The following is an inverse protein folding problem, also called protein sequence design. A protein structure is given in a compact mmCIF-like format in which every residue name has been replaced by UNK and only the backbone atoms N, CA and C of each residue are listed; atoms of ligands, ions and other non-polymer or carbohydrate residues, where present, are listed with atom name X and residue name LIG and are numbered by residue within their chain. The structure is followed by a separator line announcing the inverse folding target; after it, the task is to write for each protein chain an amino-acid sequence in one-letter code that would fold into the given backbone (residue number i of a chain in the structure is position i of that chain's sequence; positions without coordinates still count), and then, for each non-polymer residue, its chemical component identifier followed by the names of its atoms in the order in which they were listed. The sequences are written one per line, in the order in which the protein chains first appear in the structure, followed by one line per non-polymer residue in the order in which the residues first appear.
data_IF_998418716625
#
_entry.id   IF_998418716625
#
_cell.length_a   1.000
_cell.length_b   1.000
_cell.length_c   1.000
_cell.angle_alpha   90.00
_cell.angle_beta   90.00
_cell.angle_gamma   90.00
#
_symmetry.space_group_name_H-M   'P 1'
#
loop_
_entity.id
_entity.type
_entity.pdbx_description
1 polymer ?
#
# COMPACT_ATOMS: atom_id res chain seq x y z
N UNK A 1 -81.10 21.72 -29.73
CA UNK A 1 -79.53 22.62 -29.88
C UNK A 1 -78.77 21.24 -29.08
N UNK A 2 -77.98 20.38 -29.43
CA UNK A 2 -77.51 19.59 -28.76
C UNK A 2 -75.91 20.06 -28.90
N UNK A 3 -74.94 20.54 -28.03
CA UNK A 3 -73.62 20.75 -28.09
C UNK A 3 -72.90 19.64 -27.62
N UNK A 4 -71.58 19.39 -29.23
CA UNK A 4 -70.75 18.24 -28.83
C UNK A 4 -69.83 18.53 -27.56
N UNK A 5 -69.65 17.67 -26.71
CA UNK A 5 -68.13 17.28 -25.91
C UNK A 5 -67.41 16.81 -26.49
N UNK A 6 -66.24 17.61 -26.25
CA UNK A 6 -65.09 17.27 -26.66
C UNK A 6 -64.07 16.65 -25.62
N UNK A 7 -63.58 15.51 -25.62
CA UNK A 7 -62.39 14.47 -25.38
C UNK A 7 -61.48 14.58 -26.13
N UNK A 8 -60.84 15.27 -24.56
CA UNK A 8 -58.76 15.92 -24.76
C UNK A 8 -58.30 14.60 -24.68
N UNK A 9 -57.46 13.96 -25.20
CA UNK A 9 -56.61 12.74 -25.30
C UNK A 9 -55.05 13.40 -24.46
N UNK A 10 -54.80 13.00 -23.16
CA UNK A 10 -53.70 13.14 -22.36
C UNK A 10 -53.03 12.47 -22.86
N UNK A 11 -52.04 12.38 -23.70
CA UNK A 11 -50.63 11.96 -23.62
C UNK A 11 -49.49 11.68 -22.59
N UNK A 12 -49.69 11.15 -21.99
CA UNK A 12 -48.51 10.84 -20.95
C UNK A 12 -47.43 10.31 -21.12
N UNK A 13 -46.38 11.41 -21.59
CA UNK A 13 -45.21 10.45 -22.36
C UNK A 13 -44.31 10.34 -21.33
N UNK A 14 -43.98 8.80 -20.90
CA UNK A 14 -42.90 8.21 -20.14
C UNK A 14 -41.57 8.25 -20.82
N UNK A 15 -41.18 9.62 -20.43
CA UNK A 15 -39.56 9.60 -20.05
C UNK A 15 -38.50 8.48 -19.64
N UNK A 16 -38.35 7.85 -20.03
CA UNK A 16 -37.58 6.60 -20.01
C UNK A 16 -36.22 7.22 -19.89
N UNK A 17 -35.93 7.28 -18.62
CA UNK A 17 -33.67 7.23 -18.34
C UNK A 17 -33.67 6.47 -18.42
N UNK A 18 -32.62 6.61 -19.94
CA UNK A 18 -31.78 5.23 -20.48
C UNK A 18 -30.30 5.45 -19.60
N UNK A 19 -29.92 4.81 -17.90
CA UNK A 19 -29.10 5.17 -17.15
C UNK A 19 -27.92 3.98 -17.67
N UNK A 20 -26.99 5.42 -18.60
CA UNK A 20 -25.73 4.10 -19.06
C UNK A 20 -24.93 3.87 -18.10
N UNK A 21 -24.88 2.70 -17.57
CA UNK A 21 -24.06 2.18 -17.36
C UNK A 21 -23.18 1.60 -17.67
N UNK A 22 -21.70 3.05 -17.73
CA UNK A 22 -20.13 3.01 -17.98
C UNK A 22 -19.71 1.74 -17.13
N UNK A 23 -19.65 0.17 -17.99
CA UNK A 23 -19.10 -0.47 -17.38
C UNK A 23 -17.75 -0.04 -17.10
N UNK A 24 -16.96 0.20 -15.96
CA UNK A 24 -15.64 0.79 -15.59
C UNK A 24 -15.00 -0.66 -16.21
N UNK A 25 -14.11 0.31 -16.97
CA UNK A 25 -12.94 -0.78 -17.87
C UNK A 25 -12.16 -1.21 -16.71
N UNK A 26 -12.13 -2.37 -16.13
CA UNK A 26 -10.96 -3.22 -15.66
C UNK A 26 -9.75 -3.37 -16.06
N UNK A 27 -8.75 -2.35 -15.07
CA UNK A 27 -7.71 -1.86 -15.52
C UNK A 27 -6.77 -3.09 -15.79
N UNK A 28 -5.99 -3.60 -16.74
CA UNK A 28 -5.19 -4.73 -17.22
C UNK A 28 -4.09 -4.63 -16.03
N UNK A 29 -3.94 -6.05 -15.64
CA UNK A 29 -2.78 -6.47 -14.70
C UNK A 29 -1.78 -7.79 -15.47
N UNK A 30 -0.67 -7.20 -15.41
CA UNK A 30 0.64 -7.94 -15.99
C UNK A 30 1.17 -8.80 -15.03
N UNK A 31 2.12 -9.69 -15.42
CA UNK A 31 2.97 -10.55 -14.63
C UNK A 31 4.38 -10.00 -15.22
N UNK A 32 5.30 -9.49 -14.21
CA UNK A 32 6.47 -8.91 -14.82
C UNK A 32 7.49 -10.01 -14.40
N UNK A 33 7.50 -10.41 -13.04
CA UNK A 33 8.15 -11.63 -12.31
C UNK A 33 7.24 -12.92 -11.67
N UNK A 34 7.68 -13.84 -11.78
CA UNK A 34 7.52 -15.15 -10.92
C UNK A 34 8.59 -15.85 -10.22
N UNK A 35 8.30 -15.50 -9.22
CA UNK A 35 9.21 -16.23 -8.08
C UNK A 35 8.43 -17.74 -7.34
N UNK A 36 9.43 -18.41 -6.11
CA UNK A 36 8.61 -19.56 -5.89
C UNK A 36 9.13 -19.53 -4.24
N UNK A 37 9.06 -20.08 -3.08
CA UNK A 37 9.38 -19.96 -2.40
C UNK A 37 10.59 -20.57 -2.19
N UNK A 38 11.56 -19.85 -1.12
CA UNK A 38 11.41 -19.17 -0.10
C UNK A 38 11.51 -17.93 -0.92
N UNK A 39 11.77 -17.30 -1.98
CA UNK A 39 11.37 -16.16 -2.39
C UNK A 39 10.31 -15.68 -2.91
N UNK A 40 9.41 -14.87 -1.53
CA UNK A 40 8.09 -14.66 -1.56
C UNK A 40 8.06 -13.09 -1.85
N UNK A 41 7.76 -12.01 -2.46
CA UNK A 41 8.36 -10.77 -2.07
C UNK A 41 6.81 -10.70 -1.16
N UNK A 42 7.06 -9.68 -0.12
CA UNK A 42 6.33 -8.80 0.51
C UNK A 42 6.03 -7.61 0.48
N UNK A 43 7.70 -6.56 0.11
CA UNK A 43 7.45 -5.25 0.17
C UNK A 43 8.22 -4.89 -1.23
N UNK A 44 7.88 -3.68 -2.11
CA UNK A 44 8.38 -3.52 -3.57
C UNK A 44 8.60 -1.84 -3.10
N UNK A 45 9.90 -1.48 -4.12
CA UNK A 45 10.01 -0.24 -4.13
C UNK A 45 11.10 0.17 -5.62
N UNK A 46 11.29 1.16 -6.08
CA UNK A 46 11.77 1.31 -7.64
C UNK A 46 12.73 2.42 -7.21
N UNK A 47 14.10 2.55 -7.89
CA UNK A 47 14.71 3.77 -8.32
C UNK A 47 14.31 4.57 -9.61
N UNK A 48 15.00 5.71 -9.82
CA UNK A 48 15.24 6.54 -10.50
C UNK A 48 15.68 6.02 -12.12
N UNK A 49 16.17 4.67 -12.28
CA UNK A 49 16.23 4.16 -13.25
C UNK A 49 15.60 2.79 -13.66
N UNK A 50 14.45 2.91 -12.59
CA UNK A 50 13.90 1.18 -13.15
C UNK A 50 14.22 0.46 -12.64
N UNK A 51 15.24 0.24 -11.81
CA UNK A 51 15.40 -1.21 -10.46
C UNK A 51 14.44 -1.31 -10.01
N UNK A 52 13.75 -2.54 -9.70
CA UNK A 52 13.10 -2.95 -8.59
C UNK A 52 13.57 -3.36 -7.21
N UNK A 53 13.49 -3.13 -5.92
CA UNK A 53 13.80 -3.91 -4.86
C UNK A 53 12.55 -4.34 -4.52
N UNK A 54 13.12 -5.74 -3.78
CA UNK A 54 11.61 -6.56 -3.06
C UNK A 54 12.25 -6.89 -1.80
N UNK A 55 11.47 -7.12 -0.85
CA UNK A 55 12.03 -7.64 0.37
C UNK A 55 11.26 -8.62 0.08
N UNK A 56 12.11 -10.01 0.49
CA UNK A 56 11.65 -11.38 0.96
C UNK A 56 11.82 -12.22 2.35
N UNK A 57 10.70 -11.86 3.02
CA UNK A 57 10.87 -12.00 3.91
C UNK A 57 11.37 -14.06 4.65
N UNK A 58 10.55 -14.61 4.19
CA UNK A 58 10.97 -16.12 4.19
C UNK A 58 11.96 -16.65 3.71
N UNK A 59 12.53 -15.47 2.95
CA UNK A 59 14.43 -16.03 2.29
C UNK A 59 15.22 -14.95 2.70
N UNK A 60 15.12 -14.29 4.01
CA UNK A 60 15.88 -13.23 5.01
C UNK A 60 16.73 -12.28 4.58
N UNK A 61 16.21 -11.88 2.98
CA UNK A 61 16.72 -10.71 2.53
C UNK A 61 16.44 -9.92 1.56
N UNK A 62 16.71 -8.42 0.82
CA UNK A 62 16.33 -7.77 0.26
C UNK A 62 17.43 -8.09 -1.61
N UNK A 63 16.15 -8.22 -2.14
CA UNK A 63 17.22 -8.17 -4.06
C UNK A 63 16.39 -7.53 -4.55
N UNK A 64 17.36 -7.01 -5.72
CA UNK A 64 16.65 -6.24 -6.58
C UNK A 64 17.17 -7.13 -8.25
N UNK A 65 16.32 -6.23 -9.36
CA UNK A 65 16.41 -6.56 -10.21
C UNK A 65 16.21 -5.59 -11.60
N UNK A 66 16.92 -5.17 -12.65
CA UNK A 66 16.60 -4.61 -13.82
C UNK A 66 15.17 -4.87 -14.36
N UNK A 67 14.63 -4.75 -15.57
CA UNK A 67 13.66 -4.94 -16.61
C UNK A 67 14.44 -6.11 -17.11
N UNK A 68 13.44 -7.53 -17.23
CA UNK A 68 14.06 -8.48 -18.02
C UNK A 68 15.39 -9.04 -17.30
N UNK A 69 15.89 -8.10 -15.96
CA UNK A 69 17.13 -9.02 -15.51
C UNK A 69 17.11 -10.02 -14.84
N UNK A 70 18.19 -10.52 -13.86
CA UNK A 70 18.24 -11.33 -13.03
C UNK A 70 17.89 -10.94 -11.33
N UNK A 71 17.44 -11.65 -10.64
CA UNK A 71 17.68 -11.29 -9.28
C UNK A 71 18.83 -11.45 -8.41
N UNK A 72 19.46 -10.08 -8.13
CA UNK A 72 20.53 -9.91 -7.68
C UNK A 72 20.46 -9.78 -5.91
N UNK A 73 20.97 -10.25 -5.18
CA UNK A 73 20.48 -10.02 -3.42
C UNK A 73 21.98 -8.70 -3.30
N UNK A 74 20.69 -7.39 -2.42
CA UNK A 74 21.67 -6.47 -1.69
C UNK A 74 21.81 -6.75 -0.03
N UNK A 75 20.76 -6.98 0.01
CA UNK A 75 21.25 -7.51 2.18
C UNK A 75 20.79 -8.66 2.39
N UNK A 76 21.24 -9.51 3.10
CA UNK A 76 20.78 -10.49 4.17
C UNK A 76 20.62 -10.10 5.79
N UNK A 77 19.54 -9.88 6.34
CA UNK A 77 18.54 -9.96 7.80
C UNK A 77 18.87 -10.76 8.78
N UNK A 78 18.27 -10.46 9.95
CA UNK A 78 18.77 -11.18 10.90
C UNK A 78 17.51 -12.20 10.80
N UNK A 79 16.20 -11.11 10.50
CA UNK A 79 14.71 -11.74 10.60
C UNK A 79 14.23 -11.47 9.40
N UNK A 80 12.86 -11.64 9.19
CA UNK A 80 11.89 -11.11 8.15
C UNK A 80 12.17 -9.69 8.20
N UNK A 81 12.75 -9.06 6.55
CA UNK A 81 12.44 -7.74 6.05
C UNK A 81 11.28 -7.96 5.61
N UNK A 82 10.15 -6.74 6.02
CA UNK A 82 9.17 -6.68 5.65
C UNK A 82 9.23 -5.17 4.50
N UNK A 83 8.82 -3.96 4.63
CA UNK A 83 8.84 -2.54 4.37
C UNK A 83 10.39 -2.74 3.74
N UNK A 84 10.69 -1.91 2.38
CA UNK A 84 11.54 -1.09 1.81
C UNK A 84 11.40 -0.34 0.84
N UNK A 85 11.88 0.78 1.27
CA UNK A 85 12.00 2.35 0.81
C UNK A 85 13.45 2.43 0.39
N UNK A 86 13.50 3.14 -0.62
CA UNK A 86 14.81 4.08 -0.95
C UNK A 86 14.43 5.34 -0.53
N UNK A 87 16.07 6.44 -0.23
CA UNK A 87 16.13 7.55 -0.17
C UNK A 87 16.26 8.14 -1.29
N UNK A 88 16.42 9.34 -1.87
CA UNK A 88 16.78 10.47 -3.01
C UNK A 88 18.38 9.99 -3.22
N UNK A 89 18.92 9.68 -1.92
CA UNK A 89 20.66 9.54 -2.45
C UNK A 89 20.68 7.99 -3.18
N UNK A 90 19.46 7.23 -3.12
CA UNK A 90 19.15 5.67 -3.59
C UNK A 90 19.83 4.90 -2.29
N UNK A 91 19.97 5.06 -0.85
CA UNK A 91 20.34 4.18 0.13
C UNK A 91 19.13 3.50 0.21
N UNK A 92 18.76 2.29 0.85
CA UNK A 92 17.84 0.86 0.53
C UNK A 92 17.73 0.88 2.31
N UNK A 93 16.43 1.55 2.93
CA UNK A 93 16.04 0.89 4.31
C UNK A 93 15.29 0.08 3.91
N UNK A 94 15.14 -1.02 5.22
CA UNK A 94 14.58 -2.01 5.45
C UNK A 94 14.12 -2.10 6.65
N UNK A 95 12.25 -1.94 6.78
CA UNK A 95 12.04 -2.51 7.85
C UNK A 95 11.75 -3.84 8.46
N UNK A 96 12.83 -4.17 9.06
CA UNK A 96 13.18 -5.80 9.72
C UNK A 96 12.40 -6.28 11.22
N UNK A 97 11.45 -7.34 11.28
CA UNK A 97 10.81 -8.12 12.29
C UNK A 97 11.86 -8.23 13.40
N UNK A 98 10.91 -7.80 14.52
CA UNK A 98 11.70 -7.73 15.85
C UNK A 98 13.56 -7.35 15.81
N UNK A 99 13.90 -6.61 15.12
CA UNK A 99 15.41 -6.37 14.87
C UNK A 99 15.37 -4.09 14.71
N UNK A 100 14.54 -4.25 13.49
CA UNK A 100 14.34 -2.58 13.71
C UNK A 100 14.75 -2.03 12.46
N UNK A 101 15.18 -0.96 11.95
CA UNK A 101 15.19 -0.49 10.69
C UNK A 101 16.68 -0.42 10.44
N UNK A 102 16.82 -1.26 9.06
CA UNK A 102 18.32 -1.08 8.68
C UNK A 102 18.42 -0.42 7.50
N UNK A 103 20.00 -0.01 7.16
CA UNK A 103 20.30 0.65 5.67
C UNK A 103 21.32 -0.12 5.14
N UNK A 104 21.19 0.01 3.83
CA UNK A 104 22.18 -0.50 2.88
C UNK A 104 22.89 0.33 2.16
N UNK A 105 23.96 0.84 2.06
CA UNK A 105 24.18 2.40 1.56
C UNK A 105 24.22 1.83 0.14
N UNK A 106 23.79 2.90 -0.68
CA UNK A 106 23.68 2.96 -2.48
C UNK A 106 25.15 2.31 -3.25
N UNK A 107 25.67 3.20 -2.09
CA UNK A 107 27.55 2.77 -2.86
C UNK A 107 27.78 0.81 -2.76
N UNK A 108 26.93 0.82 -1.76
CA UNK A 108 27.16 -0.98 -1.63
C UNK A 108 27.84 -1.37 -0.46
N UNK A 109 28.37 -2.04 0.18
CA UNK A 109 28.71 -2.18 1.57
C UNK A 109 27.78 -3.05 2.75
N UNK A 110 27.95 -3.56 3.87
CA UNK A 110 27.30 -4.15 4.80
C UNK A 110 25.89 -3.26 5.14
N UNK A 111 24.74 -4.41 5.36
CA UNK A 111 24.01 -3.73 5.80
C UNK A 111 24.05 -3.00 7.22
N UNK A 112 23.65 -2.05 8.18
CA UNK A 112 23.95 -1.38 9.43
C UNK A 112 22.16 -0.92 10.08
N UNK A 113 21.89 -1.51 11.10
CA UNK A 113 21.23 -1.23 11.79
C UNK A 113 20.91 -0.44 12.70
N UNK A 114 19.96 0.93 12.00
CA UNK A 114 20.16 2.48 12.31
C UNK A 114 19.29 2.87 13.29
N UNK A 115 18.40 2.34 13.56
CA UNK A 115 16.87 2.56 14.93
C UNK A 115 16.36 1.20 15.04
N UNK A 116 15.48 1.31 15.72
CA UNK A 116 14.68 0.55 16.62
C UNK A 116 15.35 -0.75 17.78
N UNK A 117 14.12 -1.49 17.29
CA UNK A 117 14.33 -2.53 18.43
C UNK A 117 13.31 -3.94 18.49
N UNK A 118 13.02 -4.66 19.34
CA UNK A 118 11.64 -5.25 19.12
C UNK A 118 10.62 -4.66 18.83
N UNK A 119 9.79 -5.37 17.83
CA UNK A 119 8.58 -4.65 16.83
C UNK A 119 8.15 -5.32 15.58
N UNK A 120 6.98 -5.21 15.31
CA UNK A 120 6.52 -5.68 14.00
C UNK A 120 6.47 -4.76 12.77
N UNK A 121 7.59 -4.37 12.75
CA UNK A 121 8.19 -3.31 11.65
C UNK A 121 8.06 -3.08 10.12
N UNK A 122 6.91 -2.99 9.53
CA UNK A 122 6.49 -2.97 8.52
C UNK A 122 6.67 -1.43 7.81
N UNK A 123 5.69 -1.08 6.82
CA UNK A 123 5.36 -0.02 6.15
C UNK A 123 6.53 1.35 6.68
N UNK A 124 7.32 1.46 5.32
CA UNK A 124 8.01 2.62 5.08
C UNK A 124 8.23 4.00 4.89
N UNK A 125 7.90 4.89 4.90
CA UNK A 125 7.56 6.48 4.33
C UNK A 125 8.57 7.62 4.58
N UNK A 126 9.30 8.39 3.51
CA UNK A 126 9.68 9.51 3.93
C UNK A 126 9.32 10.92 4.10
N UNK A 127 9.20 11.47 4.96
CA UNK A 127 8.63 12.96 4.29
C UNK A 127 9.56 13.94 3.62
N UNK A 128 9.09 14.92 3.28
CA UNK A 128 9.68 16.12 2.13
C UNK A 128 10.92 16.86 2.90
N UNK A 129 11.16 16.81 4.56
CA UNK A 129 12.36 16.92 5.39
C UNK A 129 12.82 15.78 4.88
N UNK A 130 12.73 14.86 4.69
CA UNK A 130 14.09 13.40 4.84
C UNK A 130 14.20 12.85 6.27
N UNK A 131 12.87 13.06 6.64
CA UNK A 131 12.61 12.07 8.06
C UNK A 131 12.13 10.57 7.94
N UNK A 132 12.66 9.55 7.91
CA UNK A 132 12.06 8.52 7.51
C UNK A 132 11.19 7.87 8.90
N UNK A 133 10.17 7.41 8.62
CA UNK A 133 8.67 6.75 9.06
C UNK A 133 8.45 5.45 8.88
N UNK A 134 8.08 4.91 9.93
CA UNK A 134 7.45 3.24 10.42
C UNK A 134 6.75 3.11 11.00
N UNK A 135 5.50 2.21 10.25
CA UNK A 135 4.36 1.41 11.46
C UNK A 135 4.78 0.53 11.89
N UNK A 136 4.56 0.06 13.11
CA UNK A 136 4.92 -0.98 14.29
C UNK A 136 3.25 -1.50 14.02
N UNK A 137 3.06 -2.52 13.11
CA UNK A 137 1.85 -3.09 12.81
C UNK A 137 1.40 -4.06 14.16
N UNK A 138 2.20 -4.53 15.29
CA UNK A 138 1.79 -5.37 16.37
C UNK A 138 1.86 -4.17 17.05
N UNK A 139 2.06 -3.46 17.37
CA UNK A 139 2.30 -2.06 18.60
C UNK A 139 0.89 -1.57 17.95
N UNK A 140 1.13 -0.91 16.95
CA UNK A 140 -0.19 -0.04 16.77
C UNK A 140 0.69 1.43 16.53
N UNK A 141 1.39 1.57 16.31
CA UNK A 141 1.78 2.70 15.62
C UNK A 141 2.82 3.04 14.98
N UNK A 142 3.15 4.78 14.78
CA UNK A 142 4.27 4.96 13.82
C UNK A 142 6.00 6.06 14.61
N UNK A 143 6.18 5.49 14.05
CA UNK A 143 7.71 5.74 14.42
C UNK A 143 8.22 6.67 13.54
N UNK A 144 9.06 7.91 14.08
CA UNK A 144 10.17 8.50 13.52
C UNK A 144 11.59 8.49 13.49
N UNK A 145 12.30 7.81 12.27
CA UNK A 145 13.33 7.98 12.55
C UNK A 145 14.23 9.91 11.91
N UNK A 146 14.49 10.67 12.46
CA UNK A 146 15.01 11.79 11.92
C UNK A 146 16.63 12.07 11.31
N UNK A 147 16.67 13.21 11.21
CA UNK A 147 17.99 13.53 10.17
C UNK A 147 19.04 13.35 10.88
N UNK A 148 19.51 13.29 12.16
CA UNK A 148 20.29 13.15 13.65
C UNK A 148 20.45 11.79 14.21
N UNK A 149 19.28 10.91 13.99
CA UNK A 149 19.17 9.68 14.12
C UNK A 149 18.17 9.28 15.22
N UNK A 150 17.92 10.17 15.84
CA UNK A 150 16.74 10.48 16.96
C UNK A 150 15.51 9.40 16.42
N UNK A 151 14.93 8.34 17.06
CA UNK A 151 14.03 7.54 16.80
C UNK A 151 12.93 7.73 17.73
N UNK A 152 11.97 8.17 17.58
CA UNK A 152 10.96 8.79 18.41
C UNK A 152 10.23 8.09 18.13
N UNK A 153 8.89 7.77 18.76
CA UNK A 153 7.34 7.52 18.62
C UNK A 153 6.81 9.03 18.48
N UNK A 154 6.16 8.60 17.39
CA UNK A 154 5.74 9.86 16.31
C UNK A 154 4.06 9.78 17.21
N UNK A 155 3.59 8.99 16.35
CA UNK A 155 1.89 8.71 16.76
C UNK A 155 1.53 7.63 17.63
N UNK A 156 0.83 7.34 18.56
CA UNK A 156 0.28 5.98 18.94
C UNK A 156 -0.91 6.12 19.18
N UNK A 157 -1.73 6.58 18.47
CA UNK A 157 -3.30 6.76 18.20
C UNK A 157 -3.57 5.60 18.55
N UNK A 158 -5.21 5.18 19.40
CA UNK A 158 -5.64 4.13 19.16
C UNK A 158 -6.21 3.73 17.68
N UNK A 159 -6.30 4.57 16.62
CA UNK A 159 -6.48 3.91 15.49
C UNK A 159 -6.01 2.97 14.67
N UNK A 160 -4.51 3.16 15.50
CA UNK A 160 -3.42 2.62 14.86
C UNK A 160 -3.35 1.02 15.18
N UNK A 161 -4.08 0.64 15.78
CA UNK A 161 -3.97 -0.65 16.04
C UNK A 161 -4.78 -1.61 15.63
N UNK A 162 -4.70 -2.90 15.66
CA UNK A 162 -5.20 -4.07 14.75
C UNK A 162 -6.09 -4.55 16.34
N UNK A 163 -6.42 -5.32 15.57
CA UNK A 163 -7.91 -6.58 16.51
C UNK A 163 -8.18 -7.71 16.03
N UNK A 164 -8.29 -8.53 16.82
CA UNK A 164 -8.14 -9.86 16.81
C UNK A 164 -9.65 -10.73 16.43
N UNK A 165 -10.48 -9.64 16.72
CA UNK A 165 -12.25 -9.88 16.36
C UNK A 165 -12.37 -10.12 14.69
N UNK A 166 -13.40 -10.24 13.95
CA UNK A 166 -13.44 -10.36 12.45
C UNK A 166 -13.74 -8.61 11.97
N UNK A 167 -13.35 -8.76 11.04
CA UNK A 167 -13.35 -7.04 10.35
C UNK A 167 -14.37 -6.96 9.56
N UNK A 168 -14.60 -6.05 8.61
CA UNK A 168 -16.06 -5.55 7.92
C UNK A 168 -16.33 -6.73 7.04
N UNK A 169 -15.45 -7.59 6.38
CA UNK A 169 -16.28 -8.62 5.75
C UNK A 169 -16.73 -9.40 6.55
N UNK A 170 -16.73 -9.70 8.39
CA UNK A 170 -16.77 -10.78 8.59
C UNK A 170 -16.06 -11.92 9.12
N UNK A 171 -14.60 -11.64 8.31
CA UNK A 171 -13.76 -12.59 8.69
C UNK A 171 -12.67 -11.81 9.58
N UNK A 172 -11.85 -12.94 10.26
CA UNK A 172 -10.52 -12.24 11.14
C UNK A 172 -9.42 -12.63 9.63
N UNK A 173 -8.61 -11.33 9.87
CA UNK A 173 -7.68 -11.56 8.91
C UNK A 173 -6.87 -12.81 9.04
N UNK A 174 -6.20 -13.45 7.87
CA UNK A 174 -5.84 -14.88 7.68
C UNK A 174 -4.33 -14.48 8.25
N UNK A 175 -3.81 -13.56 8.54
CA UNK A 175 -2.35 -13.85 8.82
C UNK A 175 -2.50 -13.23 10.63
N UNK A 176 -3.67 -13.28 11.06
CA UNK A 176 -3.55 -12.86 12.93
C UNK A 176 -3.49 -14.19 13.46
N UNK A 177 -3.20 -15.70 13.54
CA UNK A 177 -3.46 -16.78 13.88
C UNK A 177 -1.77 -16.39 14.23
N UNK A 178 -0.91 -16.03 13.25
CA UNK A 178 0.82 -16.44 13.42
C UNK A 178 1.49 -15.25 13.96
N UNK A 179 0.65 -13.68 13.52
CA UNK A 179 1.62 -12.79 13.75
C UNK A 179 0.75 -11.88 15.06
N UNK A 180 -0.86 -12.21 15.24
CA UNK A 180 -1.33 -11.57 15.95
C UNK A 180 -2.09 -10.25 15.28
N UNK A 181 -2.46 -9.31 16.09
CA UNK A 181 -3.66 -8.40 15.43
C UNK A 181 -2.75 -7.33 14.56
N UNK A 182 -3.03 -6.92 12.93
CA UNK A 182 -2.46 -6.32 12.35
C UNK A 182 -2.91 -4.63 12.58
N UNK A 183 -2.74 -3.80 12.80
CA UNK A 183 -3.13 -2.58 12.77
C UNK A 183 -2.35 -1.44 11.62
N UNK A 184 -1.59 -0.38 12.24
CA UNK A 184 -1.03 0.31 11.25
C UNK A 184 -0.24 -1.10 10.20
N UNK A 185 0.04 -0.61 8.60
CA UNK A 185 0.64 -1.29 8.22
C UNK A 185 1.18 -0.23 6.96
N UNK A 186 0.92 -0.07 5.52
CA UNK A 186 1.35 0.87 4.66
C UNK A 186 0.99 2.17 4.85
N UNK A 187 1.95 2.95 4.33
CA UNK A 187 2.26 4.55 5.17
C UNK A 187 2.91 5.39 3.53
N UNK A 188 2.33 6.32 3.79
CA UNK A 188 2.28 7.19 2.29
C UNK A 188 1.77 8.88 3.11
N UNK A 189 2.73 9.60 2.54
CA UNK A 189 2.14 11.10 2.76
C UNK A 189 1.68 11.88 1.49
N UNK A 190 0.58 12.22 2.06
CA UNK A 190 -0.18 13.76 0.49
C UNK A 190 0.33 14.44 0.44
N UNK A 191 0.18 15.59 -0.43
CA UNK A 191 0.42 16.94 -0.69
C UNK A 191 0.59 17.78 0.42
N UNK A 192 -0.77 17.38 1.21
CA UNK A 192 -0.44 18.26 2.12
C UNK A 192 0.36 18.40 3.51
N UNK A 193 1.60 17.20 3.41
CA UNK A 193 1.96 16.52 4.40
C UNK A 193 1.34 15.78 5.16
N UNK A 194 0.26 15.47 5.41
CA UNK A 194 -0.67 14.79 6.11
C UNK A 194 -0.15 13.43 5.83
N UNK A 195 -0.16 12.36 6.93
CA UNK A 195 -0.02 10.64 6.42
C UNK A 195 -1.27 10.05 6.36
N UNK A 196 -1.20 9.25 5.74
CA UNK A 196 -2.32 8.17 5.25
C UNK A 196 -2.11 6.72 5.67
N UNK A 197 -2.65 6.47 6.52
CA UNK A 197 -2.02 4.93 6.96
C UNK A 197 -3.05 3.94 6.63
N UNK A 198 -2.80 2.19 6.13
CA UNK A 198 -3.39 1.39 5.86
C UNK A 198 -3.89 0.96 7.19
N UNK A 199 -4.47 0.93 7.74
CA UNK A 199 -5.32 0.14 8.89
C UNK A 199 -5.47 -1.46 8.47
N UNK A 200 -4.95 -2.83 8.81
CA UNK A 200 -5.20 -3.79 8.17
C UNK A 200 -6.44 -4.94 8.55
N UNK A 201 -6.61 -4.85 9.43
CA UNK A 201 -7.70 -5.92 10.47
C UNK A 201 -9.28 -4.78 10.15
N UNK A 202 -8.96 -3.15 10.20
CA UNK A 202 -10.10 -2.64 10.28
C UNK A 202 -10.84 -2.35 8.81
N UNK A 203 -9.96 -2.75 7.50
CA UNK A 203 -9.86 -2.25 6.51
C UNK A 203 -10.15 -0.73 6.28
N UNK A 204 -9.49 0.07 7.29
CA UNK A 204 -9.74 1.54 7.02
C UNK A 204 -8.26 2.22 6.59
N UNK A 205 -8.47 3.29 6.17
CA UNK A 205 -7.46 4.39 6.20
C UNK A 205 -7.16 5.58 7.09
N UNK A 206 -6.52 5.27 8.16
CA UNK A 206 -6.58 6.72 8.43
C UNK A 206 -5.21 7.81 8.68
N UNK A 207 -6.04 9.08 8.07
CA UNK A 207 -5.22 10.36 8.36
C UNK A 207 -4.54 10.79 9.61
N UNK A 208 -3.37 10.87 9.59
CA UNK A 208 -2.97 12.13 10.65
C UNK A 208 -2.12 13.27 10.08
N UNK A 209 -2.50 14.04 10.17
CA UNK A 209 -1.77 15.51 9.86
C UNK A 209 -0.48 15.86 10.46
N UNK A 210 0.14 16.21 9.86
CA UNK A 210 1.68 16.37 10.11
C UNK A 210 1.43 18.26 10.70
N UNK A 211 1.50 18.57 11.74
CA UNK A 211 1.85 20.09 12.74
C UNK A 211 3.04 20.89 12.20
N UNK A 212 3.07 21.95 11.69
CA UNK A 212 4.08 23.16 11.41
C UNK A 212 5.45 22.57 12.05
N UNK A 213 5.27 22.34 13.23
CA UNK A 213 6.08 21.60 14.10
C UNK A 213 7.10 20.02 13.81
N UNK A 214 6.55 19.72 12.83
CA UNK A 214 6.38 18.23 12.48
C UNK A 214 6.23 16.95 13.48
N UNK A 215 5.75 17.32 14.39
CA UNK A 215 4.88 16.38 15.56
C UNK A 215 3.14 15.65 14.52
N UNK A 216 2.82 14.80 15.31
CA UNK A 216 1.53 14.50 14.69
C UNK A 216 0.28 15.24 15.35
N UNK A 217 -0.84 15.72 14.41
CA UNK A 217 -1.84 16.15 14.59
C UNK A 217 -2.65 14.88 15.59
N UNK A 218 -3.93 15.13 15.43
CA UNK A 218 -5.58 14.17 15.65
C UNK A 218 -5.00 13.36 14.53
N UNK A 219 -5.30 11.88 14.82
CA UNK A 219 -5.44 10.57 13.88
C UNK A 219 -7.23 10.71 13.68
N UNK A 220 -7.83 10.71 12.55
CA UNK A 220 -8.90 10.38 12.37
C UNK A 220 -9.23 9.49 11.30
N UNK A 221 -10.02 8.96 10.81
CA UNK A 221 -10.76 7.67 9.86
C UNK A 221 -11.09 8.49 8.74
N UNK A 222 -10.05 8.21 7.81
CA UNK A 222 -10.00 9.19 6.37
C UNK A 222 -10.95 8.22 5.43
N UNK A 223 -10.78 6.60 5.11
CA UNK A 223 -11.72 5.84 4.44
C UNK A 223 -12.21 4.81 5.08
N UNK A 224 -13.54 4.12 5.04
CA UNK A 224 -13.50 2.64 5.75
C UNK A 224 -14.16 3.05 7.14
N UNK A 225 -14.19 1.74 7.88
CA UNK A 225 -14.14 0.25 7.44
C UNK A 225 -14.84 0.06 6.67
N UNK A 226 -14.20 -0.24 5.51
CA UNK A 226 -15.04 -0.80 4.41
C UNK A 226 -14.07 -2.31 4.05
N UNK A 227 -15.49 -3.56 3.57
CA UNK A 227 -15.34 -4.68 3.06
C UNK A 227 -14.01 -5.07 2.04
N UNK A 228 -13.91 -3.97 1.16
CA UNK A 228 -13.17 -3.42 0.09
C UNK A 228 -11.96 -3.11 0.56
N UNK A 229 -11.57 -2.58 1.30
CA UNK A 229 -9.92 -2.30 1.97
C UNK A 229 -9.73 -3.45 3.15
N UNK A 230 -10.21 -4.50 3.58
CA UNK A 230 -10.04 -5.27 4.33
C UNK A 230 -8.91 -6.21 4.03
N UNK A 231 -7.72 -6.30 4.81
CA UNK A 231 -6.35 -6.38 4.68
C UNK A 231 -5.75 -5.24 3.77
N UNK A 232 -6.29 -4.37 3.83
CA UNK A 232 -5.12 -2.91 3.20
C UNK A 232 -3.72 -2.79 4.08
N UNK A 233 -3.23 -3.24 3.17
CA UNK A 233 -1.80 -3.69 3.09
C UNK A 233 -0.67 -2.52 2.68
N UNK A 234 0.12 -2.81 1.87
CA UNK A 234 0.32 -1.60 1.28
C UNK A 234 0.51 -0.67 0.31
N UNK A 235 0.75 0.59 0.36
CA UNK A 235 -0.08 1.92 -0.09
C UNK A 235 0.93 2.32 -0.92
N UNK A 236 0.98 3.34 -1.49
CA UNK A 236 1.24 4.42 -3.10
C UNK A 236 0.47 5.32 -3.04
N UNK A 237 1.33 6.61 -3.58
CA UNK A 237 0.71 7.90 -3.70
C UNK A 237 0.56 8.32 -5.36
N UNK A 238 -0.25 9.05 -5.59
CA UNK A 238 0.00 9.49 -7.41
C UNK A 238 0.04 10.96 -6.89
N UNK A 239 0.20 11.55 -7.84
CA UNK A 239 0.46 13.39 -7.48
C UNK A 239 -0.82 14.16 -7.62
N UNK A 240 -2.28 13.15 -8.09
CA UNK A 240 -3.16 14.10 -7.83
C UNK A 240 -4.06 13.57 -6.27
N UNK A 241 -2.73 12.88 -5.60
CA UNK A 241 -3.30 12.86 -4.18
C UNK A 241 -4.31 11.38 -4.09
N UNK A 242 -4.43 10.97 -4.40
CA UNK A 242 -5.05 9.21 -5.03
C UNK A 242 -4.49 8.37 -4.11
N UNK A 243 -4.77 7.91 -3.23
CA UNK A 243 -3.77 6.62 -2.37
C UNK A 243 -4.29 5.48 -3.06
N UNK A 244 -3.24 4.51 -3.93
CA UNK A 244 -3.46 2.64 -4.06
C UNK A 244 -3.33 1.82 -3.07
N UNK A 245 -3.81 1.27 -2.74
CA UNK A 245 -4.15 0.73 -1.42
C UNK A 245 -3.97 -1.35 -2.17
N UNK A 246 -3.07 -1.89 -2.06
CA UNK A 246 -3.12 -3.51 -2.12
C UNK A 246 -3.79 -3.70 -0.96
N UNK A 247 -5.05 -4.15 -1.07
CA UNK A 247 -6.47 -4.63 0.05
C UNK A 247 -5.95 -6.42 -0.09
N UNK A 248 -4.90 -6.73 0.38
CA UNK A 248 -4.49 -8.44 0.45
C UNK A 248 -5.21 -9.47 0.06
N UNK A 249 -6.03 -9.26 1.75
CA UNK A 249 -7.29 -10.41 1.98
C UNK A 249 -8.57 -10.36 0.70
N UNK A 250 -8.55 -9.79 0.06
CA UNK A 250 -9.45 -9.63 -0.96
C UNK A 250 -8.89 -9.63 -2.00
N UNK A 251 -7.32 -9.57 -2.78
CA UNK A 251 -6.69 -9.91 -3.98
C UNK A 251 -6.89 -9.04 -5.09
N UNK A 252 -7.07 -7.73 -4.70
CA UNK A 252 -7.48 -6.59 -5.32
C UNK A 252 -6.78 -5.17 -5.45
N UNK A 253 -6.81 -4.55 -5.87
CA UNK A 253 -5.94 -2.93 -5.79
C UNK A 253 -7.06 -1.87 -5.71
N UNK A 254 -7.01 -1.12 -4.72
CA UNK A 254 -8.21 -0.47 -4.59
C UNK A 254 -7.55 1.01 -4.91
N UNK A 255 -8.23 2.09 -5.30
CA UNK A 255 -7.85 3.76 -5.24
C UNK A 255 -8.98 4.18 -4.29
N UNK A 256 -8.24 5.30 -3.35
CA UNK A 256 -8.89 5.88 -2.49
C UNK A 256 -9.13 7.61 -3.11
N UNK A 257 -9.93 7.91 -3.42
CA UNK A 257 -9.58 9.11 -4.18
C UNK A 257 -9.96 10.73 -2.57
N UNK A 258 -8.89 11.70 -3.06
CA UNK A 258 -8.97 12.88 -2.03
C UNK A 258 -9.95 12.83 -1.07
N UNK A 259 -11.77 12.68 -1.75
CA UNK A 259 -12.49 12.35 -0.90
C UNK A 259 -12.62 11.24 0.46
N UNK A 260 -11.64 10.44 -0.08
CA UNK A 260 -11.92 8.81 0.70
C UNK A 260 -12.97 8.02 0.44
N UNK A 261 -13.47 8.38 -0.82
CA UNK A 261 -14.26 7.17 -2.01
C UNK A 261 -13.60 6.21 -2.20
N UNK A 262 -13.99 4.90 -2.31
CA UNK A 262 -13.05 3.59 -2.79
C UNK A 262 -13.73 3.15 -3.83
N UNK A 263 -12.56 3.21 -4.95
CA UNK A 263 -12.52 2.58 -6.36
C UNK A 263 -12.10 1.03 -6.33
N UNK A 264 -12.15 -0.36 -6.83
CA UNK A 264 -11.67 -1.28 -7.18
C UNK A 264 -11.06 -1.06 -8.08
N UNK A 265 -9.82 -0.94 -8.56
CA UNK A 265 -9.10 -0.43 -9.83
C UNK A 265 -9.41 -2.32 -10.73
N UNK A 266 -8.05 -2.97 -9.88
CA UNK A 266 -8.34 -4.42 -10.47
C UNK A 266 -8.67 -5.69 -9.33
N UNK A 267 -9.69 -6.51 -9.39
CA UNK A 267 -9.20 -7.88 -8.44
C UNK A 267 -9.60 -9.26 -9.43
N UNK A 268 -9.06 -9.94 -8.60
CA UNK A 268 -9.14 -11.92 -8.73
C UNK A 268 -7.59 -11.83 -9.37
N UNK A 269 -7.48 -13.07 -10.19
CA UNK A 269 -6.31 -13.20 -11.31
C UNK A 269 -6.10 -12.50 -11.63
N UNK A 270 -4.13 -12.22 -11.83
CA UNK A 270 -3.35 -12.64 -11.26
C UNK A 270 -3.04 -12.16 -9.86
N UNK A 271 -4.02 -11.40 -9.72
CA UNK A 271 -3.79 -10.53 -8.24
C UNK A 271 -4.00 -11.67 -7.29
N UNK A 272 -3.16 -12.30 -6.51
CA UNK A 272 -2.93 -12.88 -5.03
C UNK A 272 -2.51 -12.84 -4.17
N UNK A 273 -3.33 -12.16 -2.61
CA UNK A 273 -2.73 -11.80 -1.60
C UNK A 273 -1.57 -10.37 -1.77
N UNK A 274 -1.88 -9.65 -3.13
CA UNK A 274 -1.28 -8.42 -2.89
C UNK A 274 -0.95 -7.71 -1.80
N UNK A 275 0.64 -7.44 -1.60
CA UNK A 275 1.01 -7.01 -0.50
C UNK A 275 1.61 -5.96 -0.24
N UNK A 276 2.30 -5.44 -1.17
CA UNK A 276 3.23 -3.93 -1.56
C UNK A 276 2.83 -3.33 -2.71
N UNK A 277 2.78 -2.16 -3.21
CA UNK A 277 2.80 -1.24 -4.36
C UNK A 277 3.82 -0.07 -4.15
N UNK A 278 4.52 -0.21 -5.81
CA UNK A 278 5.12 1.49 -6.12
C UNK A 278 4.88 1.90 -7.11
N UNK A 279 5.13 3.10 -7.95
CA UNK A 279 5.09 3.85 -8.76
C UNK A 279 6.38 3.58 -8.81
N UNK A 280 6.42 3.21 -10.83
CA UNK A 280 7.32 3.36 -11.38
C UNK A 280 8.11 4.83 -11.22
N UNK A 281 9.37 5.51 -11.54
CA UNK A 281 10.05 6.16 -11.32
C UNK A 281 10.86 6.77 -12.97
N UNK A 282 10.92 5.65 -13.64
CA UNK A 282 12.18 5.48 -15.25
C UNK A 282 11.09 6.40 -15.97
N UNK A 283 11.97 6.67 -17.14
CA UNK A 283 11.38 7.36 -18.17
C UNK A 283 10.51 5.96 -18.74
N UNK A 284 9.28 6.37 -18.85
CA UNK A 284 8.03 5.68 -19.47
C UNK A 284 7.02 4.58 -18.74
N UNK A 285 7.74 4.70 -17.29
CA UNK A 285 7.05 3.84 -16.16
C UNK A 285 6.62 4.64 -15.05
N UNK A 286 6.05 5.98 -15.16
CA UNK A 286 5.93 6.32 -14.08
C UNK A 286 4.44 6.58 -13.30
N UNK A 287 3.86 6.39 -14.68
CA UNK A 287 2.11 5.96 -14.24
C UNK A 287 1.84 4.54 -14.54
N UNK A 288 2.70 3.60 -14.12
CA UNK A 288 3.18 2.55 -13.60
C UNK A 288 2.87 1.64 -12.73
N UNK A 289 2.12 0.53 -11.94
CA UNK A 289 2.36 0.62 -10.55
C UNK A 289 2.82 -1.28 -10.84
N UNK A 290 3.83 -1.07 -9.85
CA UNK A 290 4.41 -2.28 -9.62
C UNK A 290 4.08 -2.99 -8.60
N UNK A 291 3.28 -4.25 -8.36
CA UNK A 291 2.77 -4.25 -6.90
C UNK A 291 3.05 -6.25 -6.77
N UNK A 292 4.03 -6.25 -5.50
CA UNK A 292 4.36 -7.28 -4.51
C UNK A 292 3.21 -8.12 -4.45
N UNK A 293 3.21 -9.11 -5.47
CA UNK A 293 2.45 -10.40 -5.51
C UNK A 293 2.50 -11.45 -4.13
N UNK A 294 1.93 -11.35 -3.14
CA UNK A 294 3.28 -12.25 -1.86
C UNK A 294 2.34 -13.47 -2.43
N UNK A 295 1.32 -13.98 -2.09
CA UNK A 295 0.74 -15.39 -2.37
C UNK A 295 1.04 -16.32 -1.97
N UNK A 296 1.48 -16.18 -0.73
CA UNK A 296 1.66 -17.25 0.08
C UNK A 296 0.53 -17.94 1.21
N UNK A 297 -0.64 -17.39 1.34
CA UNK A 297 -1.70 -17.61 2.39
C UNK A 297 -2.49 -19.28 1.46
N UNK A 298 -3.35 -19.94 2.17
CA UNK A 298 -3.89 -21.49 0.86
C UNK A 298 -5.25 -21.07 0.25
N UNK A 299 -5.52 -19.35 0.53
CA UNK A 299 -6.58 -18.69 -0.43
C UNK A 299 -6.11 -18.40 -1.27
N UNK A 300 -4.51 -18.54 -1.94
CA UNK A 300 -4.14 -17.86 -2.69
C UNK A 300 -4.37 -18.72 -3.99
N UNK A 301 -4.75 -18.14 -5.32
CA UNK A 301 -4.55 -19.15 -6.48
C UNK A 301 -3.22 -18.84 -7.61
N UNK A 302 -2.79 -17.99 -7.25
CA UNK A 302 -1.93 -17.24 -8.56
C UNK A 302 -0.56 -17.79 -7.93
N UNK A 303 0.55 -17.25 -8.66
CA UNK A 303 2.70 -17.50 -8.27
C UNK A 303 3.07 -16.26 -7.49
N UNK A 304 3.55 -16.34 -6.59
CA UNK A 304 3.99 -14.79 -6.12
C UNK A 304 5.23 -14.54 -7.01
N UNK A 305 5.53 -13.02 -6.69
CA UNK A 305 6.61 -12.33 -7.81
C UNK A 305 5.47 -11.06 -8.12
N UNK A 306 6.23 -10.32 -8.86
CA UNK A 306 5.72 -8.79 -9.61
C UNK A 306 4.50 -8.92 -10.82
N UNK A 307 3.54 -8.04 -10.41
CA UNK A 307 2.67 -7.75 -11.01
C UNK A 307 2.85 -6.08 -11.68
N UNK A 308 2.29 -5.80 -12.74
CA UNK A 308 2.16 -4.43 -12.90
C UNK A 308 0.66 -4.12 -13.67
N UNK A 309 0.04 -2.90 -13.75
CA UNK A 309 -0.80 -2.39 -13.97
C UNK A 309 -0.67 -0.90 -14.23
N UNK A 310 -1.44 -0.06 -14.95
CA UNK A 310 -1.44 1.05 -15.23
C UNK A 310 -2.27 2.10 -14.51
N UNK A 311 -1.77 2.71 -13.20
CA UNK A 311 -2.59 3.99 -12.98
C UNK A 311 -3.69 4.95 -14.04
N UNK A 312 -2.53 5.21 -14.98
CA UNK A 312 -3.01 6.43 -15.86
C UNK A 312 -2.83 7.64 -15.47
N UNK A 313 -1.88 7.91 -13.86
CA UNK A 313 -1.39 9.17 -13.53
C UNK A 313 0.06 8.32 -12.70
N UNK A 314 0.75 9.83 -12.82
CA UNK A 314 2.22 9.69 -12.07
C UNK A 314 2.14 9.24 -10.88
N UNK A 315 2.85 8.66 -10.34
CA UNK A 315 3.31 8.64 -9.46
C UNK A 315 4.01 9.35 -8.61
N UNK A 316 3.68 9.51 -7.44
CA UNK A 316 4.65 10.87 -6.77
C UNK A 316 6.06 10.66 -6.58
N UNK A 317 6.93 11.11 -6.99
CA UNK A 317 8.31 11.33 -6.75
C UNK A 317 8.63 10.66 -5.04
N UNK A 318 9.78 9.87 -5.25
CA UNK A 318 10.73 9.20 -3.71
C UNK A 318 10.47 11.07 -3.08
N UNK A 319 10.39 11.01 -2.41
CA UNK A 319 10.58 12.31 -1.37
C UNK A 319 12.08 12.80 -0.83
#
# INVERSE_FOLDING_TARGET
MSRPFRFGVVLAGVLLAILSTTALGTVSVTRVLTTSPPNVPESIATDHRGTTYLSLPFASKVVKFAPGGALVTVATFPSFPLGVRLDPEGNVFVAVVGSGIWEVPAAGGPAAQVAGGPGLWNGLAFDHRGNLYVSDSGGGAIWRLDKNGDFTLWSGSPLLKGTTAAGPCGLVHPAVPSFGPLGANGIAFNNHGDMLVANTDFGEIIRIPTNPDGSAGTASVFSGPACNLWGADGVGMDNADNLYVAANSKGQIDRVDPTGHVEVLAAGDPLSFPSDIAFGTGRGDRTAIFISNFAAFPTSNGAPGVLEMDAGIPGRPIG
#
